data_IF_775704274644
#
_entry.id   IF_775704274644
#
_cell.length_a   1.000
_cell.length_b   1.000
_cell.length_c   1.000
_cell.angle_alpha   90.00
_cell.angle_beta   90.00
_cell.angle_gamma   90.00
#
_symmetry.space_group_name_H-M   'P 1'
#
loop_
_entity.id
_entity.type
_entity.pdbx_description
1 polymer ?
#
# COMPACT_ATOMS: atom_id res chain seq x y z
N UNK A 1 -9.94 23.40 -14.03
CA UNK A 1 -10.41 22.27 -14.53
C UNK A 1 -8.86 22.01 -14.61
N UNK A 2 -8.52 20.94 -13.30
CA UNK A 2 -6.84 20.64 -13.33
C UNK A 2 -7.14 19.61 -14.69
N UNK A 3 -6.22 19.92 -15.76
CA UNK A 3 -6.27 18.70 -17.06
C UNK A 3 -5.12 18.59 -17.12
N UNK A 4 -4.33 16.91 -16.27
CA UNK A 4 -3.69 15.83 -16.07
C UNK A 4 -4.03 15.37 -17.52
N UNK A 5 -3.01 15.25 -18.41
CA UNK A 5 -3.18 14.66 -19.82
C UNK A 5 -2.66 13.30 -19.70
N UNK A 6 -3.30 12.57 -19.55
CA UNK A 6 -2.61 10.85 -19.23
C UNK A 6 -3.00 10.19 -18.23
N UNK A 7 -2.58 9.41 -17.63
CA UNK A 7 -2.83 8.83 -16.30
C UNK A 7 -0.98 8.41 -15.75
N UNK A 8 -0.90 9.17 -14.87
CA UNK A 8 0.44 8.97 -14.48
C UNK A 8 0.37 7.22 -13.73
N UNK A 9 -0.25 6.72 -13.50
CA UNK A 9 -0.25 5.01 -12.89
C UNK A 9 -0.05 4.28 -13.86
N UNK A 10 -0.93 4.63 -15.32
CA UNK A 10 -1.36 3.67 -15.62
C UNK A 10 -0.87 3.19 -17.11
N UNK A 11 -0.06 1.99 -16.61
CA UNK A 11 1.21 1.54 -17.83
C UNK A 11 0.47 0.60 -18.86
N UNK A 12 -1.09 0.48 -19.03
CA UNK A 12 -1.79 0.27 -19.93
C UNK A 12 -1.35 0.79 -21.83
N UNK A 13 -0.83 1.94 -21.78
CA UNK A 13 -0.39 2.12 -23.09
C UNK A 13 1.09 2.03 -23.15
N UNK A 14 1.29 1.79 -22.83
CA UNK A 14 2.99 1.49 -22.46
C UNK A 14 3.74 3.09 -22.09
N UNK A 15 4.75 3.63 -22.55
CA UNK A 15 5.32 5.09 -22.99
C UNK A 15 4.12 5.37 -23.30
N UNK A 16 4.29 6.81 -22.91
CA UNK A 16 3.16 8.16 -22.70
C UNK A 16 3.91 9.16 -23.45
N UNK A 17 4.12 8.50 -24.69
CA UNK A 17 4.61 9.38 -26.56
C UNK A 17 3.98 11.13 -26.63
N UNK A 18 2.51 10.84 -26.01
CA UNK A 18 1.86 12.32 -25.99
C UNK A 18 2.76 12.88 -25.31
N UNK A 19 2.36 12.79 -23.88
CA UNK A 19 3.17 13.35 -22.75
C UNK A 19 4.91 13.82 -23.20
N UNK A 20 5.36 13.18 -23.74
CA UNK A 20 6.65 12.92 -23.91
C UNK A 20 6.87 14.18 -25.16
N UNK A 21 6.17 14.24 -26.19
CA UNK A 21 5.80 15.19 -27.18
C UNK A 21 5.42 16.85 -26.42
N UNK A 22 5.00 16.63 -25.46
CA UNK A 22 3.95 17.72 -25.32
C UNK A 22 5.23 18.50 -24.20
N UNK A 23 5.89 17.63 -23.00
CA UNK A 23 7.22 18.18 -22.41
C UNK A 23 8.04 18.67 -23.20
N UNK A 24 8.14 17.97 -24.82
CA UNK A 24 9.03 18.93 -25.36
C UNK A 24 9.23 20.06 -26.43
N UNK A 25 7.66 19.77 -26.79
CA UNK A 25 7.19 21.01 -27.88
C UNK A 25 6.97 22.53 -26.83
N UNK A 26 6.30 22.18 -25.45
CA UNK A 26 6.08 23.42 -24.84
C UNK A 26 6.46 23.13 -23.23
N UNK A 27 7.70 23.38 -22.77
CA UNK A 27 7.73 23.09 -21.96
C UNK A 27 7.63 24.01 -20.66
N UNK A 28 7.31 25.45 -20.86
CA UNK A 28 6.82 26.25 -19.87
C UNK A 28 5.73 25.84 -19.48
N UNK A 29 5.04 25.20 -20.49
CA UNK A 29 3.52 24.91 -20.03
C UNK A 29 3.31 23.82 -19.42
N UNK A 30 3.85 22.74 -19.58
CA UNK A 30 3.81 21.32 -19.22
C UNK A 30 4.78 20.92 -18.69
N UNK A 31 6.16 21.33 -18.52
CA UNK A 31 7.03 21.15 -16.94
C UNK A 31 6.88 20.84 -15.85
N UNK A 32 5.62 21.16 -15.30
CA UNK A 32 4.99 20.27 -14.06
C UNK A 32 4.93 18.83 -14.11
N UNK A 33 4.56 18.49 -15.18
CA UNK A 33 4.09 16.88 -15.30
C UNK A 33 5.42 16.04 -15.94
N UNK A 34 6.86 16.83 -15.92
CA UNK A 34 7.91 15.98 -16.26
C UNK A 34 8.03 14.79 -15.09
N UNK A 35 7.87 15.21 -13.46
CA UNK A 35 7.89 14.19 -12.93
C UNK A 35 6.87 12.49 -12.53
N UNK A 36 5.98 13.51 -13.23
CA UNK A 36 4.43 12.45 -13.38
C UNK A 36 4.76 11.44 -14.57
N UNK A 37 5.26 11.80 -15.46
CA UNK A 37 5.96 11.30 -16.76
C UNK A 37 7.01 10.33 -15.94
N UNK A 38 7.89 10.70 -15.57
CA UNK A 38 8.97 10.02 -15.24
C UNK A 38 8.59 8.73 -14.33
N UNK A 39 7.79 9.22 -13.14
CA UNK A 39 7.16 8.31 -12.56
C UNK A 39 5.78 7.12 -13.03
N UNK A 40 5.51 7.55 -14.48
CA UNK A 40 4.76 6.43 -15.11
C UNK A 40 5.92 5.39 -16.08
N UNK A 41 7.09 6.16 -16.05
CA UNK A 41 7.80 5.32 -17.41
C UNK A 41 8.09 4.56 -16.37
N UNK A 42 8.87 4.57 -15.24
CA UNK A 42 9.46 3.77 -13.72
C UNK A 42 8.67 2.40 -13.80
N UNK A 43 7.31 3.24 -13.81
CA UNK A 43 5.99 1.46 -13.45
C UNK A 43 6.14 0.76 -14.32
N UNK A 44 6.28 1.26 -15.82
CA UNK A 44 6.52 0.81 -17.48
C UNK A 44 7.66 -0.64 -17.17
N UNK A 45 8.75 0.30 -16.94
CA UNK A 45 9.80 -0.23 -17.36
C UNK A 45 9.85 -1.86 -15.95
N UNK A 46 9.16 -1.45 -14.81
CA UNK A 46 9.33 -2.90 -13.92
C UNK A 46 8.62 -3.77 -14.12
N UNK A 47 7.19 -2.79 -14.45
CA UNK A 47 6.06 -3.85 -14.30
C UNK A 47 6.07 -5.48 -14.53
N UNK A 48 7.09 -5.76 -15.41
CA UNK A 48 7.24 -7.49 -15.50
C UNK A 48 8.42 -7.88 -14.61
N UNK A 49 9.21 -7.44 -13.81
CA UNK A 49 10.04 -7.74 -12.82
C UNK A 49 9.67 -8.34 -11.76
N UNK A 50 9.48 -10.12 -11.70
CA UNK A 50 9.18 -10.13 -10.90
C UNK A 50 10.43 -10.77 -9.28
N UNK A 51 11.89 -10.13 -9.58
CA UNK A 51 12.39 -9.88 -8.52
C UNK A 51 11.61 -8.88 -7.31
N UNK A 52 11.14 -7.98 -8.10
CA UNK A 52 10.48 -6.56 -7.31
C UNK A 52 9.17 -6.56 -6.54
N UNK A 53 8.95 -8.28 -6.42
CA UNK A 53 7.31 -8.70 -5.90
C UNK A 53 7.66 -9.46 -4.57
N UNK A 54 6.67 -9.25 -3.69
CA UNK A 54 6.45 -10.40 -2.55
C UNK A 54 6.02 -11.45 -3.13
N UNK A 55 6.57 -12.31 -2.68
CA UNK A 55 5.91 -13.86 -3.12
C UNK A 55 5.13 -14.61 -1.77
N UNK A 56 4.92 -13.95 -1.12
CA UNK A 56 3.98 -14.28 0.49
C UNK A 56 2.42 -14.36 -0.27
N UNK A 57 1.83 -15.58 -0.01
CA UNK A 57 0.43 -15.52 -0.48
C UNK A 57 -0.52 -14.95 0.91
N UNK A 58 -1.89 -14.42 0.51
CA UNK A 58 -2.47 -14.28 1.82
C UNK A 58 -3.10 -14.99 2.46
N UNK A 59 -3.64 -15.86 1.66
CA UNK A 59 -4.59 -17.32 2.10
C UNK A 59 -4.12 -18.65 2.41
N UNK A 60 -4.59 -18.97 3.86
CA UNK A 60 -4.30 -20.52 4.10
C UNK A 60 -5.26 -21.31 3.47
N UNK A 61 -4.13 -22.14 3.09
CA UNK A 61 -5.30 -23.49 2.57
C UNK A 61 -4.96 -25.30 3.51
N UNK A 62 -6.25 -25.79 3.25
CA UNK A 62 -6.37 -26.74 3.99
C UNK A 62 -4.95 -27.98 4.30
N UNK A 63 -4.79 -28.05 4.98
CA UNK A 63 -3.74 -28.77 5.70
C UNK A 63 -2.40 -28.00 6.00
N UNK A 64 -2.87 -26.59 6.22
CA UNK A 64 -1.71 -25.39 6.63
C UNK A 64 -1.13 -24.73 5.80
N UNK A 65 -1.17 -24.94 4.64
CA UNK A 65 -0.37 -24.71 3.57
C UNK A 65 -0.48 -22.97 2.75
N UNK A 66 0.45 -22.19 2.54
CA UNK A 66 0.45 -21.06 1.51
C UNK A 66 1.34 -21.05 0.50
N UNK A 67 0.59 -20.34 -0.22
CA UNK A 67 1.15 -20.24 -1.95
C UNK A 67 2.09 -18.87 -1.40
N UNK A 68 3.39 -19.68 -1.94
CA UNK A 68 4.20 -18.98 -2.71
C UNK A 68 4.52 -18.46 -3.97
N UNK A 69 4.35 -17.49 -4.67
CA UNK A 69 4.25 -16.61 -5.75
C UNK A 69 4.29 -15.11 -5.90
N UNK A 70 5.27 -14.74 -6.77
CA UNK A 70 5.05 -13.40 -6.80
C UNK A 70 3.81 -12.64 -7.19
N UNK A 71 3.55 -12.10 -6.55
CA UNK A 71 2.06 -11.08 -7.16
C UNK A 71 1.95 -9.47 -6.74
N UNK A 72 2.41 -9.04 -5.27
CA UNK A 72 2.18 -7.58 -5.41
C UNK A 72 3.58 -7.10 -4.96
N UNK A 73 3.87 -5.62 -5.44
CA UNK A 73 5.22 -5.31 -4.75
C UNK A 73 5.97 -5.84 -3.63
N UNK A 74 7.51 -5.74 -3.41
CA UNK A 74 8.07 -5.38 -2.58
C UNK A 74 7.97 -4.51 -1.44
N UNK A 75 8.30 -4.70 -0.15
CA UNK A 75 7.91 -3.64 0.78
C UNK A 75 8.52 -2.36 0.39
N UNK A 76 10.44 -2.30 0.16
CA UNK A 76 11.09 -1.90 -0.53
C UNK A 76 10.70 -1.23 -1.88
N UNK A 77 10.10 -1.59 -2.64
CA UNK A 77 9.59 -0.82 -3.65
C UNK A 77 8.67 0.16 -3.54
N UNK A 78 7.58 -0.37 -2.62
CA UNK A 78 6.22 0.40 -2.07
C UNK A 78 6.58 1.52 -1.86
N UNK A 79 8.04 1.19 -0.53
CA UNK A 79 8.45 2.42 0.27
C UNK A 79 8.88 3.57 -0.67
N UNK A 80 9.57 3.55 -1.70
CA UNK A 80 10.26 3.97 -2.57
C UNK A 80 9.20 4.60 -3.36
N UNK A 81 8.47 3.83 -3.73
CA UNK A 81 7.09 4.56 -4.57
C UNK A 81 6.51 5.85 -3.87
N UNK A 82 5.91 5.22 -2.56
CA UNK A 82 5.75 6.19 -1.49
C UNK A 82 6.54 7.41 -1.23
N UNK A 83 8.09 7.29 -1.35
CA UNK A 83 8.91 8.41 -1.06
C UNK A 83 8.81 9.14 -2.42
N UNK A 84 8.74 8.52 -3.29
CA UNK A 84 8.89 9.26 -4.57
C UNK A 84 7.28 10.29 -5.19
N UNK A 85 6.49 9.62 -5.01
CA UNK A 85 5.26 10.37 -4.89
C UNK A 85 5.28 11.45 -4.18
N UNK A 86 5.56 11.54 -2.74
CA UNK A 86 5.80 12.69 -1.80
C UNK A 86 6.94 13.72 -2.21
N UNK A 87 7.90 13.30 -2.88
CA UNK A 87 9.06 14.34 -3.41
C UNK A 87 8.39 15.13 -4.58
N UNK A 88 7.54 14.67 -5.72
CA UNK A 88 6.95 15.09 -6.74
C UNK A 88 5.68 15.80 -6.50
N UNK A 89 5.13 15.87 -4.58
CA UNK A 89 4.29 16.79 -4.51
C UNK A 89 5.20 17.89 -3.84
N UNK A 90 6.46 17.88 -3.23
CA UNK A 90 7.24 18.75 -2.69
C UNK A 90 8.02 19.56 -3.99
N UNK A 91 8.21 19.13 -4.60
CA UNK A 91 8.73 19.65 -6.03
C UNK A 91 7.85 20.65 -6.54
N UNK A 92 6.11 19.91 -6.68
CA UNK A 92 5.27 20.73 -7.28
C UNK A 92 4.86 22.18 -6.10
N UNK A 93 5.08 21.97 -4.95
CA UNK A 93 4.70 22.78 -3.86
C UNK A 93 5.43 24.02 -4.15
N UNK A 94 7.16 23.82 -4.37
CA UNK A 94 7.89 24.86 -4.59
C UNK A 94 7.96 25.48 -5.39
N UNK A 95 7.78 24.82 -7.03
CA UNK A 95 7.04 24.92 -8.32
C UNK A 95 6.03 25.98 -7.98
N UNK A 96 5.15 26.43 -7.34
CA UNK A 96 3.65 26.81 -7.03
C UNK A 96 4.37 27.95 -6.70
N UNK A 97 5.21 27.82 -5.25
CA UNK A 97 5.50 28.87 -4.40
C UNK A 97 6.32 30.07 -4.84
N UNK A 98 7.16 29.63 -5.92
CA UNK A 98 8.19 30.15 -6.41
C UNK A 98 7.47 31.33 -7.40
N UNK A 99 6.68 30.56 -8.35
CA UNK A 99 5.99 31.23 -9.21
C UNK A 99 4.89 32.39 -8.74
N UNK A 100 4.32 31.47 -7.42
CA UNK A 100 3.71 32.70 -6.87
C UNK A 100 3.75 33.99 -6.41
N UNK A 101 5.68 34.13 -5.59
CA UNK A 101 6.17 34.69 -5.11
C UNK A 101 6.74 35.66 -6.07
N UNK A 102 6.65 35.32 -8.08
CA UNK A 102 7.42 36.06 -9.20
C UNK A 102 6.01 37.00 -9.55
N UNK A 103 4.88 36.07 -9.54
CA UNK A 103 3.46 36.98 -9.42
C UNK A 103 3.37 37.89 -8.67
N UNK A 104 3.52 37.95 -7.23
CA UNK A 104 3.58 39.25 -6.57
C UNK A 104 4.53 39.77 -6.62
N UNK A 105 6.02 39.62 -6.92
CA UNK A 105 6.61 40.78 -7.27
C UNK A 105 6.42 41.56 -8.89
N UNK A 106 5.61 40.83 -9.31
CA UNK A 106 5.51 41.94 -11.14
C UNK A 106 6.38 41.42 -11.52
N UNK A 107 7.34 40.28 -11.33
CA UNK A 107 8.14 39.75 -12.33
C UNK A 107 7.90 38.80 -13.49
N UNK A 108 6.36 38.44 -13.40
CA UNK A 108 5.78 37.75 -14.09
C UNK A 108 4.49 38.97 -14.40
N UNK A 109 3.63 38.37 -15.14
CA UNK A 109 2.41 39.36 -16.02
C UNK A 109 1.50 38.89 -14.97
N UNK A 110 0.13 39.47 -14.67
CA UNK A 110 -0.73 39.02 -13.74
C UNK A 110 -1.98 38.87 -14.43
N UNK A 111 -1.93 37.52 -15.22
CA UNK A 111 -2.63 37.09 -16.61
C UNK A 111 -3.23 35.49 -15.93
N UNK A 112 -4.16 35.08 -16.17
CA UNK A 112 -5.37 33.79 -15.55
C UNK A 112 -4.51 32.55 -15.79
N UNK A 113 -3.37 32.46 -16.33
CA UNK A 113 -2.39 31.24 -16.07
C UNK A 113 -1.75 30.92 -15.62
N UNK A 114 -0.78 32.85 -15.12
CA UNK A 114 0.14 32.45 -14.15
C UNK A 114 -0.69 32.66 -12.84
N UNK A 115 -2.04 33.09 -12.71
CA UNK A 115 -2.67 32.96 -11.08
C UNK A 115 -2.52 31.62 -11.12
N UNK A 116 -2.99 30.68 -11.97
CA UNK A 116 -3.19 29.48 -12.09
C UNK A 116 -2.42 28.43 -11.77
N UNK A 117 -0.81 28.76 -12.19
CA UNK A 117 0.29 28.34 -11.74
C UNK A 117 1.10 28.56 -10.69
N UNK A 118 -0.22 29.58 -10.02
CA UNK A 118 0.45 30.29 -8.87
C UNK A 118 0.15 29.17 -7.58
N UNK A 119 -0.56 27.93 -8.06
CA UNK A 119 -0.74 27.09 -7.25
C UNK A 119 0.07 25.70 -7.47
N UNK A 120 -0.49 24.54 -6.71
CA UNK A 120 0.03 22.90 -7.23
C UNK A 120 -0.90 22.70 -7.79
N UNK A 121 -0.49 22.40 -9.08
CA UNK A 121 -1.47 21.60 -10.20
C UNK A 121 -1.76 20.03 -9.82
N UNK A 122 -0.85 19.80 -9.16
CA UNK A 122 -1.11 18.19 -8.77
C UNK A 122 -0.70 17.93 -7.55
N UNK A 123 -1.26 17.05 -6.43
CA UNK A 123 -0.99 16.62 -4.94
C UNK A 123 -1.20 15.06 -5.04
N UNK A 124 -0.59 14.55 -5.13
CA UNK A 124 -0.41 12.91 -5.16
C UNK A 124 -0.63 12.20 -3.39
N UNK A 125 -0.56 12.75 -2.47
CA UNK A 125 0.11 12.36 -0.86
C UNK A 125 -0.92 13.59 -0.49
N UNK A 126 -2.02 13.46 -0.24
CA UNK A 126 -1.96 14.03 1.72
C UNK A 126 -1.75 13.24 2.60
N UNK A 127 -2.31 14.05 3.88
CA UNK A 127 -1.34 13.35 5.34
C UNK A 127 -2.88 12.70 5.43
N UNK A 128 -4.06 12.19 5.64
CA UNK A 128 -4.91 11.16 5.47
C UNK A 128 -4.04 10.11 4.73
N UNK A 129 -3.55 10.25 3.60
CA UNK A 129 -2.73 9.02 2.75
C UNK A 129 -2.21 8.41 3.09
N UNK A 130 -1.25 8.85 3.99
CA UNK A 130 -0.13 9.01 5.21
C UNK A 130 -0.02 8.22 5.98
N UNK A 131 -1.22 8.37 6.76
CA UNK A 131 -1.87 7.64 7.77
C UNK A 131 -2.62 6.30 7.18
N UNK A 132 -3.09 6.35 6.03
CA UNK A 132 -3.39 5.48 5.41
C UNK A 132 -2.73 4.12 5.43
N UNK A 133 -1.18 4.66 4.57
CA UNK A 133 -0.62 3.57 3.89
C UNK A 133 0.00 2.94 5.53
N UNK A 134 0.55 3.67 6.32
CA UNK A 134 0.92 3.67 7.30
C UNK A 134 0.29 2.46 8.12
N UNK A 135 -0.98 2.78 8.49
CA UNK A 135 -1.72 1.73 9.13
C UNK A 135 -1.60 0.70 8.73
N UNK A 136 -1.98 0.41 7.01
CA UNK A 136 -1.64 -1.03 6.07
C UNK A 136 -0.45 -1.64 6.20
N UNK A 137 0.91 -0.79 6.22
CA UNK A 137 2.19 -1.41 6.18
C UNK A 137 2.63 -1.94 7.89
N UNK A 138 1.65 -1.09 8.41
CA UNK A 138 1.52 -1.46 10.54
C UNK A 138 0.91 -2.81 10.30
N UNK A 139 -0.33 -3.15 9.79
CA UNK A 139 -0.65 -4.09 9.68
C UNK A 139 0.05 -5.29 9.05
N UNK A 140 0.16 -5.32 7.98
CA UNK A 140 0.69 -6.43 6.94
C UNK A 140 2.61 -6.54 8.04
N UNK A 141 2.92 -5.58 9.03
CA UNK A 141 4.44 -5.78 9.41
C UNK A 141 5.59 -5.69 8.16
N UNK A 142 5.30 -5.32 6.92
CA UNK A 142 5.88 -4.86 5.80
C UNK A 142 7.19 -4.46 6.17
N UNK A 143 6.96 -3.21 6.91
CA UNK A 143 8.38 -2.49 7.37
C UNK A 143 8.38 -2.84 9.16
N UNK A 144 9.69 -3.20 9.39
CA UNK A 144 9.92 -3.55 10.67
C UNK A 144 10.11 -2.31 11.83
N UNK A 145 9.87 -1.57 10.95
CA UNK A 145 9.99 0.26 11.82
C UNK A 145 8.63 0.66 11.54
N UNK A 146 7.59 0.75 12.90
CA UNK A 146 6.72 1.85 12.91
C UNK A 146 6.50 3.38 12.61
N UNK A 147 5.35 3.75 11.71
CA UNK A 147 5.21 4.87 11.65
C UNK A 147 6.34 5.17 10.51
N UNK A 148 6.91 4.49 9.61
CA UNK A 148 7.72 4.62 8.66
C UNK A 148 7.07 5.76 7.16
N UNK A 149 5.69 5.25 7.00
CA UNK A 149 5.11 6.08 6.25
C UNK A 149 5.31 7.75 6.49
N UNK A 150 5.12 8.06 7.61
CA UNK A 150 4.74 9.08 8.45
C UNK A 150 6.46 9.80 8.15
N UNK A 151 7.60 9.04 8.80
CA UNK A 151 9.12 9.59 8.57
C UNK A 151 9.67 9.76 7.39
N UNK A 152 9.05 9.40 6.20
CA UNK A 152 9.51 9.67 4.91
C UNK A 152 8.61 10.69 4.88
N UNK A 153 7.66 10.95 5.00
CA UNK A 153 6.78 12.18 4.54
C UNK A 153 7.08 13.46 5.66
N UNK A 154 7.66 13.74 6.50
CA UNK A 154 8.62 14.57 7.39
C UNK A 154 9.56 14.80 6.83
N UNK A 155 10.55 13.72 6.47
CA UNK A 155 12.07 13.99 5.73
C UNK A 155 11.71 14.80 4.35
N UNK A 156 10.70 14.54 3.53
CA UNK A 156 10.81 15.42 2.21
C UNK A 156 10.56 16.57 2.69
N UNK A 157 8.93 16.93 3.53
CA UNK A 157 8.60 18.47 3.36
C UNK A 157 9.94 19.23 4.39
N UNK A 158 10.41 18.48 5.66
CA UNK A 158 11.31 19.31 6.29
C UNK A 158 12.81 19.45 6.11
N UNK A 159 13.10 18.29 5.35
CA UNK A 159 14.23 17.86 5.03
C UNK A 159 15.35 17.93 3.62
N UNK A 160 13.66 17.88 2.89
CA UNK A 160 13.86 17.92 1.35
C UNK A 160 14.86 17.09 0.84
N UNK A 161 14.62 15.26 1.85
CA UNK A 161 15.08 13.95 1.45
C UNK A 161 14.39 13.59 -0.28
N UNK A 162 14.50 13.78 -1.04
CA UNK A 162 14.18 13.39 -2.26
C UNK A 162 14.39 12.43 -2.93
N UNK A 163 13.29 11.22 -3.50
CA UNK A 163 13.65 10.44 -4.63
C UNK A 163 12.67 10.65 -5.57
N UNK A 164 13.31 11.54 -6.67
CA UNK A 164 13.07 11.57 -8.35
C UNK A 164 12.94 10.44 -9.28
N UNK A 165 13.48 9.40 -8.59
CA UNK A 165 13.58 8.32 -9.84
C UNK A 165 14.76 8.77 -10.42
N UNK A 166 15.73 9.31 -10.36
CA UNK A 166 17.09 9.95 -11.23
C UNK A 166 17.57 9.46 -12.14
N UNK A 167 17.32 7.30 -11.54
CA UNK A 167 17.88 6.51 -12.22
C UNK A 167 16.95 6.03 -13.33
N UNK A 168 15.72 6.39 -13.68
CA UNK A 168 14.70 5.75 -14.45
C UNK A 168 14.93 6.09 -16.01
N UNK A 169 15.79 7.10 -16.29
CA UNK A 169 16.49 7.19 -17.78
C UNK A 169 17.58 6.02 -18.29
N UNK A 170 18.42 5.89 -17.33
CA UNK A 170 19.22 4.66 -17.06
C UNK A 170 18.54 3.32 -17.66
N UNK A 171 17.27 2.97 -16.90
CA UNK A 171 17.13 1.54 -16.82
C UNK A 171 16.78 1.26 -17.80
N UNK A 172 16.61 -0.31 -18.20
CA UNK A 172 15.95 -1.04 -19.29
C UNK A 172 14.84 -1.49 -19.23
N UNK A 173 14.08 -1.23 -19.74
CA UNK A 173 12.50 -2.09 -19.51
C UNK A 173 12.72 -3.78 -19.30
N UNK A 174 12.37 -4.38 -18.34
CA UNK A 174 12.03 -5.90 -18.28
C UNK A 174 10.76 -6.32 -19.23
N UNK A 175 11.51 -7.33 -20.20
CA UNK A 175 10.35 -7.94 -21.44
C UNK A 175 10.00 -8.85 -20.19
N UNK A 176 8.72 -9.19 -21.20
CA UNK A 176 7.44 -9.74 -20.24
C UNK A 176 7.39 -10.91 -20.32
N UNK A 177 7.64 -11.72 -19.44
CA UNK A 177 7.76 -13.49 -19.23
C UNK A 177 6.81 -13.42 -18.22
N UNK A 178 6.82 -15.59 -18.55
CA UNK A 178 5.52 -16.02 -17.83
C UNK A 178 5.49 -15.34 -15.96
N UNK A 179 4.81 -15.67 -15.51
CA UNK A 179 4.52 -15.30 -13.95
C UNK A 179 5.61 -16.62 -13.48
N UNK A 180 5.69 -16.92 -12.54
CA UNK A 180 6.72 -18.00 -12.26
C UNK A 180 5.72 -18.81 -11.00
N UNK A 181 6.04 -20.03 -11.25
CA UNK A 181 5.32 -21.34 -10.90
C UNK A 181 4.95 -21.56 -9.28
N UNK A 182 3.73 -21.22 -8.67
CA UNK A 182 3.92 -21.68 -7.40
C UNK A 182 4.44 -22.26 -6.06
N UNK A 183 5.16 -22.58 -5.65
CA UNK A 183 5.29 -23.12 -4.62
C UNK A 183 4.30 -23.02 -3.29
N UNK A 184 4.07 -24.33 -2.38
CA UNK A 184 3.74 -24.60 -1.34
C UNK A 184 4.49 -24.50 -0.14
N UNK A 185 4.33 -23.69 0.68
CA UNK A 185 5.32 -23.86 2.31
C UNK A 185 3.83 -24.14 3.02
N UNK A 186 4.54 -24.75 3.54
CA UNK A 186 3.08 -25.74 5.33
C UNK A 186 3.63 -24.68 6.34
N UNK A 187 2.60 -23.69 7.17
CA UNK A 187 2.79 -23.46 8.16
C UNK A 187 2.95 -23.97 9.40
N UNK A 188 3.94 -23.87 10.27
CA UNK A 188 4.13 -24.09 11.77
C UNK A 188 2.68 -24.14 12.08
N UNK A 189 2.42 -24.77 12.70
CA UNK A 189 0.88 -24.92 13.70
C UNK A 189 -0.19 -25.15 12.88
N UNK A 190 0.08 -24.70 11.35
CA UNK A 190 -1.01 -24.95 10.26
C UNK A 190 -1.99 -23.76 10.57
N UNK A 191 -1.81 -22.32 10.94
CA UNK A 191 -2.86 -21.78 11.29
C UNK A 191 -2.01 -20.16 11.06
N UNK A 192 -2.49 -18.99 11.29
CA UNK A 192 -1.87 -17.65 11.52
C UNK A 192 -2.42 -17.00 12.94
N UNK A 193 -1.52 -16.94 13.41
CA UNK A 193 -1.53 -16.32 15.07
C UNK A 193 -2.02 -16.74 16.17
N UNK A 194 -1.76 -16.34 17.18
CA UNK A 194 -1.80 -16.80 18.72
C UNK A 194 -3.15 -16.41 18.84
N UNK A 195 -3.72 -16.34 20.81
CA UNK A 195 -4.73 -15.56 21.26
C UNK A 195 -4.49 -14.31 21.39
N UNK A 196 -2.75 -13.76 21.16
CA UNK A 196 -2.10 -12.54 21.55
C UNK A 196 -1.37 -11.83 20.46
N UNK A 197 -1.84 -12.77 19.30
CA UNK A 197 -1.62 -11.72 17.93
C UNK A 197 -2.72 -11.22 17.60
N UNK A 198 -2.42 -10.33 16.18
CA UNK A 198 -3.49 -9.37 15.05
C UNK A 198 -3.76 -7.85 16.46
N UNK A 199 -4.72 -7.71 16.44
CA UNK A 199 -5.51 -6.48 17.07
C UNK A 199 -5.47 -6.83 18.77
N UNK A 200 -5.66 -7.95 19.08
CA UNK A 200 -5.62 -7.98 20.81
C UNK A 200 -4.62 -7.36 21.29
N UNK A 201 -5.42 -6.55 21.93
CA UNK A 201 -4.99 -5.70 23.60
C UNK A 201 -5.18 -6.18 24.50
N UNK A 202 -4.09 -6.31 25.21
CA UNK A 202 -3.55 -6.90 26.16
C UNK A 202 -3.50 -5.56 27.35
N UNK A 203 -3.57 -4.63 27.07
CA UNK A 203 -2.95 -3.22 27.93
C UNK A 203 -4.76 -2.95 28.79
N UNK A 204 -5.73 -2.82 28.12
CA UNK A 204 -7.29 -3.33 29.11
C UNK A 204 -7.37 -3.74 30.23
N UNK A 205 -6.42 -5.01 29.93
CA UNK A 205 -6.69 -6.22 31.18
C UNK A 205 -5.90 -6.38 31.79
N UNK A 206 -4.43 -6.03 31.59
CA UNK A 206 -3.61 -5.27 32.96
C UNK A 206 -3.89 -4.54 33.74
N UNK A 207 -4.37 -3.16 33.09
CA UNK A 207 -4.64 -1.66 33.71
C UNK A 207 -5.89 -1.78 34.32
N UNK A 208 -6.93 -2.07 33.79
CA UNK A 208 -8.12 -1.92 34.28
C UNK A 208 -9.09 -3.32 34.84
N UNK A 209 -9.59 -3.11 35.76
CA UNK A 209 -10.70 -3.78 36.22
C UNK A 209 -12.05 -3.98 35.15
N UNK A 210 -12.52 -4.70 34.59
CA UNK A 210 -13.68 -5.14 33.89
C UNK A 210 -13.25 -4.31 32.44
N UNK A 211 -11.93 -4.27 32.32
CA UNK A 211 -11.45 -3.44 30.74
C UNK A 211 -11.95 -4.20 29.59
N UNK A 212 -12.39 -5.78 30.28
CA UNK A 212 -12.81 -6.64 28.67
C UNK A 212 -13.82 -6.07 28.48
N UNK A 213 -14.92 -5.58 29.57
CA UNK A 213 -16.74 -4.97 29.43
C UNK A 213 -16.95 -3.80 28.59
N UNK A 214 -15.89 -3.21 29.22
CA UNK A 214 -15.54 -0.85 28.64
C UNK A 214 -15.45 -1.13 27.38
N UNK A 215 -16.19 -0.60 26.40
CA UNK A 215 -16.41 -0.48 25.05
C UNK A 215 -15.42 0.57 24.71
N UNK A 216 -15.01 1.21 25.72
CA UNK A 216 -14.13 2.48 25.41
C UNK A 216 -12.56 2.02 25.48
N UNK A 217 -12.59 1.01 25.91
CA UNK A 217 -11.27 0.12 26.39
C UNK A 217 -11.09 -0.81 25.62
N UNK A 218 -11.76 -1.70 25.13
CA UNK A 218 -11.57 -2.68 24.22
C UNK A 218 -12.75 -3.29 23.79
N UNK A 219 -12.38 -3.58 22.48
CA UNK A 219 -13.70 -4.60 21.42
C UNK A 219 -13.73 -6.43 22.05
N UNK A 220 -14.86 -6.77 21.55
CA UNK A 220 -14.91 -8.44 21.92
C UNK A 220 -15.41 -8.56 20.06
N UNK A 221 -14.50 -9.31 19.59
CA UNK A 221 -14.29 -10.09 18.19
C UNK A 221 -14.79 -11.23 18.18
N UNK A 222 -15.56 -11.60 17.45
CA UNK A 222 -15.91 -13.29 17.54
C UNK A 222 -15.42 -13.43 16.35
N UNK A 223 -14.22 -14.78 16.17
CA UNK A 223 -13.70 -15.31 15.22
C UNK A 223 -13.99 -16.70 14.99
N UNK A 224 -15.01 -16.92 14.32
CA UNK A 224 -15.38 -18.88 14.78
C UNK A 224 -15.96 -19.02 15.88
N UNK A 225 -15.52 -20.18 16.62
CA UNK A 225 -15.60 -20.56 18.23
C UNK A 225 -15.28 -19.36 19.03
N UNK A 226 -13.62 -18.80 18.67
CA UNK A 226 -12.94 -18.27 19.47
C UNK A 226 -13.48 -16.88 19.59
N UNK A 227 -13.45 -16.09 21.04
CA UNK A 227 -13.69 -14.38 21.66
C UNK A 227 -12.31 -13.64 21.27
N UNK A 228 -11.73 -12.92 21.11
CA UNK A 228 -10.91 -12.39 21.10
C UNK A 228 -10.88 -10.26 21.47
N UNK A 229 -10.04 -10.29 22.53
CA UNK A 229 -10.73 -9.04 23.00
C UNK A 229 -9.21 -8.09 22.33
N UNK A 230 -9.64 -6.90 21.22
CA UNK A 230 -8.96 -6.07 20.58
C UNK A 230 -9.17 -4.90 21.59
N UNK A 231 -8.00 -4.11 20.40
CA UNK A 231 -8.01 -2.71 20.81
C UNK A 231 -9.35 -1.89 20.48
N UNK A 232 -9.70 -0.90 21.04
CA UNK A 232 -11.45 0.10 20.68
C UNK A 232 -11.08 0.58 19.29
N UNK A 233 -12.36 0.69 18.33
CA UNK A 233 -11.72 1.51 17.49
C UNK A 233 -13.30 1.75 16.87
N UNK A 234 -13.58 2.98 16.40
CA UNK A 234 -14.62 3.41 15.64
C UNK A 234 -15.05 2.57 14.42
N UNK A 235 -16.37 2.70 13.98
CA UNK A 235 -16.72 2.21 12.43
C UNK A 235 -17.50 3.06 11.87
N UNK A 236 -16.99 2.83 10.63
CA UNK A 236 -17.93 3.39 9.21
C UNK A 236 -18.58 3.03 8.28
N UNK A 237 -18.62 3.41 7.42
CA UNK A 237 -19.45 2.41 5.92
C UNK A 237 -17.80 1.81 5.35
N UNK A 238 -16.91 2.69 4.96
CA UNK A 238 -15.91 2.12 4.68
C UNK A 238 -14.15 2.53 5.64
N UNK A 239 -13.15 2.16 4.58
CA UNK A 239 -11.84 2.41 5.05
C UNK A 239 -11.96 4.10 5.19
N UNK A 240 -11.87 4.98 6.53
CA UNK A 240 -11.52 5.99 6.56
C UNK A 240 -10.70 6.92 7.55
N UNK A 241 -9.96 8.15 6.92
CA UNK A 241 -9.01 8.40 7.84
C UNK A 241 -9.14 9.91 7.97
N UNK A 242 -9.25 10.52 9.01
CA UNK A 242 -9.48 11.30 9.79
C UNK A 242 -8.70 12.43 9.27
N UNK A 243 -8.78 13.58 8.69
CA UNK A 243 -7.67 14.24 8.15
C UNK A 243 -7.22 15.40 9.35
N UNK A 244 -7.82 15.95 9.96
CA UNK A 244 -6.98 16.86 11.03
C UNK A 244 -6.20 16.21 12.17
N UNK A 245 -6.93 15.06 12.61
CA UNK A 245 -5.91 14.15 13.14
C UNK A 245 -4.87 13.64 12.69
N UNK A 246 -4.78 13.07 11.66
CA UNK A 246 -3.88 12.85 10.55
C UNK A 246 -3.08 13.61 10.46
N UNK A 247 -3.47 15.30 10.56
CA UNK A 247 -2.39 16.30 10.15
C UNK A 247 -1.50 16.66 11.39
N UNK A 248 -2.61 16.32 12.47
CA UNK A 248 -2.04 16.50 13.91
C UNK A 248 -0.98 15.80 13.99
N UNK A 249 -0.91 14.76 13.81
CA UNK A 249 -0.13 13.01 14.45
C UNK A 249 1.36 13.34 13.68
N UNK A 250 1.26 13.74 12.01
CA UNK A 250 2.48 13.80 11.45
C UNK A 250 3.49 14.98 11.69
N UNK A 251 2.49 16.49 12.19
CA UNK A 251 3.04 17.39 12.38
C UNK A 251 3.59 17.79 13.68
N UNK A 252 2.88 17.16 14.54
CA UNK A 252 2.79 17.45 16.29
C UNK A 252 3.49 16.27 17.34
N UNK A 253 2.61 15.24 16.55
CA UNK A 253 2.68 14.02 17.85
C UNK A 253 4.19 13.07 17.37
N UNK A 254 4.40 13.11 16.00
CA UNK A 254 5.09 12.42 15.63
C UNK A 254 6.67 12.60 16.47
N UNK A 255 7.16 13.74 16.50
CA UNK A 255 8.60 13.49 17.63
C UNK A 255 8.96 12.94 18.65
N UNK A 256 7.38 12.81 19.59
CA UNK A 256 7.26 12.26 20.98
C UNK A 256 6.95 10.26 20.45
N UNK A 257 6.18 10.73 19.08
CA UNK A 257 6.06 8.42 18.88
C UNK A 257 7.68 8.29 18.44
N UNK A 258 8.37 9.41 17.80
CA UNK A 258 9.79 8.63 17.18
C UNK A 258 10.72 8.41 18.57
N UNK A 259 10.83 8.80 19.58
CA UNK A 259 11.38 8.71 20.48
C UNK A 259 11.02 7.38 21.38
N UNK A 260 9.57 7.37 21.02
CA UNK A 260 9.16 6.09 21.77
C UNK A 260 9.51 4.72 20.93
N UNK A 261 9.35 4.96 19.77
CA UNK A 261 9.88 4.00 18.95
C UNK A 261 11.22 3.73 19.62
N UNK A 262 12.59 4.42 19.04
CA UNK A 262 13.63 4.37 19.73
C UNK A 262 13.86 3.61 21.23
N UNK A 263 12.49 3.75 22.04
CA UNK A 263 12.56 3.50 23.41
C UNK A 263 12.05 1.73 23.43
N UNK A 264 11.71 1.37 21.85
CA UNK A 264 11.02 -0.33 22.18
C UNK A 264 10.04 -0.43 22.16
N UNK A 265 9.12 0.72 22.37
CA UNK A 265 7.58 1.19 23.00
C UNK A 265 6.90 0.61 22.02
N UNK A 266 7.68 0.58 20.35
CA UNK A 266 6.33 0.32 19.58
C UNK A 266 6.63 -0.96 18.32
N UNK A 267 6.24 -1.57 18.50
CA UNK A 267 6.10 -2.91 17.52
C UNK A 267 4.87 -2.48 15.95
N UNK A 268 5.08 -2.78 14.63
CA UNK A 268 4.50 -2.26 13.63
C UNK A 268 2.62 -2.76 14.18
N UNK A 269 2.74 -3.78 14.76
CA UNK A 269 1.20 -3.76 15.08
C UNK A 269 0.75 -2.88 16.40
N UNK A 270 1.58 -2.57 17.42
CA UNK A 270 1.07 -1.47 18.36
C UNK A 270 0.81 0.21 17.89
N UNK A 271 1.66 -0.06 16.54
CA UNK A 271 1.59 1.43 15.63
C UNK A 271 0.38 1.04 15.11
N UNK A 272 -0.04 0.19 14.21
CA UNK A 272 -1.97 0.20 14.20
C UNK A 272 -2.82 0.02 14.76
N UNK A 273 -2.58 -0.49 16.19
CA UNK A 273 -3.25 -0.15 16.93
C UNK A 273 -3.41 1.06 17.53
N UNK A 274 -2.00 1.97 18.18
CA UNK A 274 -2.19 3.03 18.23
C UNK A 274 -3.04 4.33 17.41
N UNK A 275 -3.14 4.33 15.91
CA UNK A 275 -3.68 4.81 15.01
C UNK A 275 -5.86 4.35 15.30
N UNK A 276 -5.81 3.48 15.57
CA UNK A 276 -6.83 3.31 15.85
C UNK A 276 -7.66 3.47 17.46
N UNK A 277 -6.49 3.19 17.90
CA UNK A 277 -7.01 4.06 19.23
C UNK A 277 -7.48 5.55 19.47
N UNK A 278 -6.53 6.46 18.80
CA UNK A 278 -6.38 8.00 18.26
C UNK A 278 -7.25 8.33 17.72
N UNK A 279 -8.27 7.04 17.39
CA UNK A 279 -9.59 7.72 16.21
C UNK A 279 -8.89 8.39 14.85
N UNK A 280 -7.55 8.27 14.65
CA UNK A 280 -6.96 8.16 13.25
C UNK A 280 -7.72 7.70 11.84
N UNK A 281 -7.67 6.74 12.10
CA UNK A 281 -8.31 5.63 11.44
C UNK A 281 -9.73 4.65 11.66
N UNK A 282 -10.63 4.69 10.84
CA UNK A 282 -12.16 4.15 11.01
C UNK A 282 -12.15 3.07 10.43
N UNK A 283 -12.39 1.95 11.33
CA UNK A 283 -12.61 0.74 10.31
C UNK A 283 -14.50 0.44 9.62
N UNK A 284 -13.97 0.08 8.61
CA UNK A 284 -15.42 -0.38 8.00
C UNK A 284 -16.23 -1.35 8.33
N UNK A 285 -17.44 -1.00 9.21
CA UNK A 285 -18.10 -1.78 9.60
C UNK A 285 -18.40 -3.32 9.38
N UNK A 286 -18.41 -4.57 10.37
CA UNK A 286 -18.08 -5.29 10.62
C UNK A 286 -16.88 -6.08 9.54
N UNK A 287 -15.81 -4.95 9.42
CA UNK A 287 -14.55 -6.02 8.85
C UNK A 287 -13.50 -5.66 10.03
N UNK A 288 -13.91 -5.92 11.44
CA UNK A 288 -13.33 -5.84 12.31
C UNK A 288 -12.09 -7.18 12.35
N UNK A 289 -12.67 -7.93 12.64
CA UNK A 289 -12.21 -9.53 12.45
C UNK A 289 -11.53 -9.94 11.65
N UNK A 290 -11.21 -8.62 10.03
CA UNK A 290 -10.76 -8.99 8.74
C UNK A 290 -9.19 -8.60 9.04
N UNK A 291 -9.33 -6.99 10.20
CA UNK A 291 -8.38 -6.49 9.73
C UNK A 291 -7.45 -7.28 10.68
N UNK A 292 -8.09 -8.10 11.68
CA UNK A 292 -7.37 -8.60 12.83
C UNK A 292 -7.02 -9.75 12.38
N UNK A 293 -7.12 -10.62 11.63
CA UNK A 293 -6.78 -11.48 10.71
C UNK A 293 -5.68 -11.04 10.47
N UNK A 294 -5.32 -10.18 9.43
CA UNK A 294 -4.61 -9.49 8.58
C UNK A 294 -3.95 -9.14 9.29
N UNK A 295 -3.59 -8.62 10.83
CA UNK A 295 -2.50 -7.67 11.44
C UNK A 295 -2.14 -9.28 12.06
N UNK A 296 -2.65 -10.68 12.46
CA UNK A 296 -2.15 -12.02 12.94
C UNK A 296 -1.44 -12.55 11.52
N UNK A 297 -1.80 -12.37 10.83
CA UNK A 297 -0.82 -13.13 9.50
C UNK A 297 0.67 -12.28 9.00
N UNK A 298 0.37 -10.81 9.64
CA UNK A 298 1.61 -9.77 9.27
C UNK A 298 2.79 -10.41 10.24
N UNK A 299 2.68 -10.75 11.49
CA UNK A 299 2.67 -10.89 13.02
C UNK A 299 3.81 -12.46 12.65
N UNK A 300 2.70 -13.30 12.39
CA UNK A 300 2.81 -14.33 12.04
C UNK A 300 4.34 -15.18 10.85
N UNK A 301 4.51 -14.18 9.94
CA UNK A 301 5.55 -14.02 8.96
C UNK A 301 6.66 -12.89 9.30
N UNK A 302 6.73 -12.37 9.96
CA UNK A 302 7.25 -11.88 10.35
C UNK A 302 8.40 -12.18 11.60
N UNK A 303 7.46 -13.35 12.74
CA UNK A 303 7.96 -13.97 13.26
C UNK A 303 8.87 -15.09 12.92
N UNK A 304 8.51 -15.18 11.73
CA UNK A 304 8.97 -16.66 11.04
C UNK A 304 10.37 -16.11 10.10
N UNK A 305 10.64 -14.97 10.40
CA UNK A 305 11.18 -13.96 9.27
C UNK A 305 11.15 -14.34 7.84
N UNK A 306 9.92 -14.48 7.44
CA UNK A 306 9.26 -14.43 5.75
C UNK A 306 9.26 -13.29 5.20
N UNK A 307 9.33 -12.86 4.60
CA UNK A 307 8.99 -11.20 4.00
C UNK A 307 9.96 -10.94 2.49
N UNK A 308 10.13 -9.75 2.40
CA UNK A 308 10.49 -9.35 1.04
C UNK A 308 12.18 -9.40 1.66
N UNK A 309 13.23 -9.74 3.10
CA UNK A 309 14.65 -9.86 3.60
C UNK A 309 14.91 -10.91 2.41
N UNK A 310 14.27 -12.10 2.67
CA UNK A 310 14.35 -13.44 2.14
C UNK A 310 14.39 -13.79 0.87
N UNK A 311 15.01 -13.83 -0.10
CA UNK A 311 14.24 -13.71 -1.55
C UNK A 311 13.62 -15.04 -1.58
N UNK A 312 13.29 -15.73 -2.36
CA UNK A 312 12.03 -16.86 -2.25
C UNK A 312 13.27 -18.23 -2.52
N UNK A 313 14.48 -17.82 -3.67
CA UNK A 313 15.73 -18.53 -3.79
C UNK A 313 16.02 -19.09 -2.20
N UNK A 314 16.27 -17.98 -1.61
CA UNK A 314 17.16 -18.11 0.02
C UNK A 314 16.04 -18.91 0.74
N UNK A 315 14.66 -18.83 0.92
CA UNK A 315 13.89 -19.36 1.52
C UNK A 315 14.00 -20.78 1.68
N UNK A 316 13.86 -20.93 0.12
CA UNK A 316 13.70 -22.53 -0.03
C UNK A 316 15.29 -23.38 -0.05
N UNK A 317 16.02 -22.73 -0.26
CA UNK A 317 17.43 -23.22 0.20
C UNK A 317 17.64 -23.37 1.92
N UNK A 318 17.07 -22.39 2.63
CA UNK A 318 17.02 -22.46 3.90
C UNK A 318 16.83 -23.92 4.95
N UNK A 319 16.04 -24.50 3.82
CA UNK A 319 15.09 -25.97 4.28
C UNK A 319 14.10 -25.60 5.60
N UNK A 320 14.45 -24.28 6.19
CA UNK A 320 13.45 -23.92 7.19
C UNK A 320 11.79 -24.74 7.15
N UNK A 321 11.70 -24.69 6.59
CA UNK A 321 10.08 -24.27 5.88
C UNK A 321 10.23 -26.14 4.64
N UNK A 322 9.05 -26.83 5.35
CA UNK A 322 8.73 -27.84 3.83
C UNK A 322 8.12 -27.34 2.70
N UNK A 323 8.36 -27.05 1.51
CA UNK A 323 8.26 -26.48 0.94
C UNK A 323 8.25 -27.67 -0.27
N UNK A 324 6.52 -27.56 -1.03
CA UNK A 324 6.09 -28.75 -2.03
C UNK A 324 5.58 -27.77 -3.47
N UNK A 325 6.50 -28.60 -4.51
CA UNK A 325 6.07 -28.09 -5.94
C UNK A 325 4.38 -28.56 -6.62
N UNK A 326 4.19 -29.43 -5.83
CA UNK A 326 2.51 -29.64 -6.50
C UNK A 326 1.83 -30.39 -4.39
N UNK A 327 0.96 -29.88 -4.05
CA UNK A 327 -0.26 -30.61 -3.37
C UNK A 327 -1.19 -30.59 -3.84
N UNK A 328 -1.47 -32.07 -3.79
CA UNK A 328 -2.95 -32.10 -3.78
C UNK A 328 -3.92 -31.57 -2.79
N UNK A 329 -4.32 -30.38 -3.15
CA UNK A 329 -4.95 -30.24 -2.55
C UNK A 329 -6.30 -30.48 -2.60
N UNK A 330 -7.19 -31.35 -2.59
CA UNK A 330 -8.40 -32.25 -2.06
C UNK A 330 -9.41 -31.32 -1.40
N UNK A 331 -9.52 -29.93 -2.98
CA UNK A 331 -10.52 -28.47 -2.25
C UNK A 331 -10.58 -27.60 -3.93
N UNK A 332 -9.58 -27.91 -4.18
CA UNK A 332 -9.84 -27.01 -5.42
C UNK A 332 -10.86 -26.81 -6.84
N UNK A 333 -11.81 -27.75 -6.31
CA UNK A 333 -13.18 -28.12 -7.28
C UNK A 333 -13.94 -26.95 -7.57
N UNK A 334 -13.85 -25.93 -6.73
CA UNK A 334 -14.47 -25.03 -6.60
C UNK A 334 -14.83 -23.60 -7.38
N UNK A 335 -13.14 -22.96 -7.57
CA UNK A 335 -12.77 -21.92 -8.17
C UNK A 335 -12.23 -21.71 -9.96
N UNK A 336 -11.57 -23.07 -10.14
CA UNK A 336 -11.32 -22.58 -11.44
C UNK A 336 -12.56 -22.95 -12.94
N UNK A 337 -13.52 -23.43 -12.37
CA UNK A 337 -14.60 -23.42 -13.05
C UNK A 337 -15.18 -21.89 -13.61
N UNK A 338 -14.97 -20.81 -12.96
CA UNK A 338 -15.89 -19.68 -12.97
C UNK A 338 -15.40 -18.64 -13.93
N UNK A 339 -13.65 -18.94 -14.07
CA UNK A 339 -13.03 -17.98 -14.55
C UNK A 339 -12.95 -19.10 -16.86
N UNK A 340 -13.47 -20.13 -16.20
CA UNK A 340 -13.63 -20.57 -17.60
C UNK A 340 -14.50 -20.80 -18.55
N UNK A 341 -15.60 -20.69 -17.95
CA UNK A 341 -16.96 -20.05 -18.24
C UNK A 341 -17.18 -18.68 -19.20
N UNK A 342 -16.72 -17.88 -18.57
CA UNK A 342 -17.38 -16.60 -19.00
C UNK A 342 -16.45 -16.24 -20.45
N UNK A 343 -15.58 -16.87 -20.86
CA UNK A 343 -14.77 -16.64 -21.84
C UNK A 343 -15.37 -17.60 -23.37
N UNK A 344 -16.02 -18.43 -22.88
CA UNK A 344 -16.37 -19.91 -23.69
C UNK A 344 -17.92 -19.39 -24.58
N UNK A 345 -18.79 -18.65 -23.58
CA UNK A 345 -20.23 -18.19 -24.15
C UNK A 345 -20.32 -16.68 -24.90
N UNK A 346 -19.26 -16.40 -25.04
CA UNK A 346 -19.61 -14.64 -26.14
C UNK A 346 -19.23 -15.42 -27.32
N UNK A 347 -18.99 -15.92 -27.76
CA UNK A 347 -18.77 -16.82 -29.52
C UNK A 347 -19.94 -17.72 -30.01
N UNK A 348 -20.94 -18.23 -29.45
CA UNK A 348 -21.79 -18.78 -29.80
C UNK A 348 -23.47 -18.00 -30.01
N UNK A 349 -24.05 -16.77 -30.92
CA UNK A 349 -24.85 -16.09 -30.56
C UNK A 349 -25.18 -14.99 -31.55
N UNK A 350 -24.48 -15.11 -33.06
CA UNK A 350 -25.02 -14.54 -34.32
C UNK A 350 -24.89 -15.38 -35.47
N UNK A 351 -26.08 -16.19 -35.84
CA UNK A 351 -26.32 -16.55 -37.22
C UNK A 351 -27.69 -17.60 -36.50
N UNK A 352 -29.08 -16.28 -37.18
CA UNK A 352 -30.11 -16.89 -37.67
C UNK A 352 -30.93 -15.69 -38.36
N UNK A 353 -30.54 -15.92 -39.57
CA UNK A 353 -31.91 -15.37 -40.61
C UNK A 353 -32.28 -14.06 -40.50
N UNK A 354 -31.97 -13.34 -41.68
CA UNK A 354 -32.60 -12.84 -42.16
C UNK A 354 -33.56 -13.26 -43.36
N UNK A 355 -34.46 -13.32 -43.26
CA UNK A 355 -36.07 -13.27 -43.99
C UNK A 355 -36.85 -13.45 -43.73
N UNK A 356 -37.63 -12.07 -44.60
CA UNK A 356 -39.31 -11.33 -44.66
C UNK A 356 -40.38 -11.47 -43.35
N UNK A 357 -40.68 -10.45 -43.67
CA UNK A 357 -41.57 -9.31 -44.45
C UNK A 357 -42.19 -7.72 -43.73
#
# INVERSE_FOLDING_TARGET
MIRIIGCSFCTAVGVDHSMETLLRTDPEKYGYQAGLSRLQRFLSKIQYDWSLRDYIGRKVFEGGYVRLQPNIFSSSLTERLFHACCSLDYVEARRAAEHRRKLLSGEVDDTAYNRRMAEPQFRLVQEANVIHVDFLWSLHCFNPRPFRAIEIYRRVWEEADLDLLEDEPDMQPVPRTPMPAPLWMKLPGGRFGTAYDGLTDTLPLMTYFDGQADPRASRSLKTGESSSVVVAFEEEDELTVEEDTASWIIWHEYDGLRQRIADGEFTPTTAAQYLLRYGAVRISKGKGAVYHRLAQRGQTFSRLGIGDRVSLPELVASRRFKTDKKVQILGMRSCLCSVARTQQDGTRRKNFNVTRR
#
